data_IF_903370079293
#
_entry.id   IF_903370079293
#
_cell.length_a   1.000
_cell.length_b   1.000
_cell.length_c   1.000
_cell.angle_alpha   90.00
_cell.angle_beta   90.00
_cell.angle_gamma   90.00
#
_symmetry.space_group_name_H-M   'P 1'
#
loop_
_entity.id
_entity.type
_entity.pdbx_description
1 polymer ?
#
# COMPACT_ATOMS: atom_id res chain seq x y z
N UNK A 1 -2.63 -3.41 -14.73
CA UNK A 1 -2.97 -3.33 -13.18
C UNK A 1 -2.92 -1.86 -12.48
N UNK A 2 -3.94 -1.11 -12.00
CA UNK A 2 -3.82 0.31 -11.35
C UNK A 2 -3.55 1.40 -12.47
N UNK A 3 -3.81 1.46 -13.66
CA UNK A 3 -2.73 1.76 -15.33
C UNK A 3 -2.92 3.48 -14.41
N UNK A 4 -4.13 4.26 -14.13
CA UNK A 4 -4.13 5.37 -13.64
C UNK A 4 -3.22 5.90 -12.39
N UNK A 5 -2.37 5.26 -12.04
CA UNK A 5 -1.33 5.39 -11.16
C UNK A 5 -0.05 5.21 -11.49
N UNK A 6 0.70 5.98 -11.24
CA UNK A 6 1.74 6.72 -11.25
C UNK A 6 3.13 6.21 -10.06
N UNK A 7 4.57 5.69 -10.05
CA UNK A 7 5.29 6.08 -9.18
C UNK A 7 6.13 7.31 -9.36
N UNK A 8 7.36 7.47 -8.62
CA UNK A 8 7.98 8.67 -8.24
C UNK A 8 7.35 9.91 -8.40
N UNK A 9 6.37 9.91 -7.84
CA UNK A 9 5.67 11.44 -7.20
C UNK A 9 6.08 11.89 -6.07
N UNK A 10 6.63 13.27 -6.64
CA UNK A 10 7.46 13.85 -5.84
C UNK A 10 6.34 15.23 -4.84
N UNK A 11 6.53 15.07 -3.95
CA UNK A 11 5.18 15.79 -2.81
C UNK A 11 6.52 16.68 -1.60
N UNK A 12 6.22 18.18 -1.78
CA UNK A 12 6.71 18.64 -0.87
C UNK A 12 5.74 19.68 0.10
N UNK A 13 6.73 19.78 1.37
CA UNK A 13 6.13 20.24 2.42
C UNK A 13 5.88 21.98 2.17
N UNK A 14 4.96 21.95 1.90
CA UNK A 14 4.96 23.82 1.60
C UNK A 14 5.60 25.06 3.08
N UNK A 15 5.77 24.57 4.01
CA UNK A 15 6.37 24.78 5.01
C UNK A 15 7.83 24.54 5.12
N UNK A 16 8.37 23.65 5.16
CA UNK A 16 9.64 22.60 5.51
C UNK A 16 10.60 23.05 4.34
N UNK A 17 10.25 23.04 2.72
CA UNK A 17 10.37 22.72 1.51
C UNK A 17 11.22 20.92 1.31
N UNK A 18 10.61 20.13 2.66
CA UNK A 18 11.22 18.69 2.95
C UNK A 18 10.05 18.01 1.71
N UNK A 19 10.65 17.35 0.91
CA UNK A 19 10.65 15.80 -0.25
C UNK A 19 10.12 14.99 0.33
N UNK A 20 9.12 14.18 0.26
CA UNK A 20 9.04 12.68 -0.32
C UNK A 20 8.63 12.05 -1.49
N UNK A 21 9.03 10.63 -2.05
CA UNK A 21 8.44 10.23 -2.81
C UNK A 21 7.80 9.01 -2.48
N UNK A 22 6.53 8.96 -3.30
CA UNK A 22 5.29 7.79 -3.68
C UNK A 22 5.66 7.15 -4.48
N UNK A 23 5.65 5.85 -4.59
CA UNK A 23 5.38 5.22 -5.59
C UNK A 23 4.09 4.24 -5.35
N UNK A 24 2.93 5.09 -5.91
CA UNK A 24 1.39 5.07 -5.42
C UNK A 24 1.14 3.51 -6.43
N UNK A 25 1.51 3.78 -7.40
CA UNK A 25 0.93 2.02 -8.48
C UNK A 25 2.08 0.84 -7.62
N UNK A 26 3.17 1.31 -7.28
CA UNK A 26 3.87 0.23 -6.43
C UNK A 26 3.03 -0.46 -4.77
N UNK A 27 2.35 0.85 -4.51
CA UNK A 27 2.10 1.00 -3.29
C UNK A 27 0.45 -0.19 -3.45
N UNK A 28 -0.25 0.51 -4.08
CA UNK A 28 -1.54 -0.19 -4.52
C UNK A 28 -1.68 -1.69 -5.24
N UNK A 29 -0.32 -2.20 -6.07
CA UNK A 29 -0.18 -3.41 -6.58
C UNK A 29 0.31 -4.80 -5.17
N UNK A 30 1.38 -3.63 -4.30
CA UNK A 30 1.73 -4.59 -3.46
C UNK A 30 0.62 -5.18 -2.41
N UNK A 31 -0.23 -3.60 -2.66
CA UNK A 31 -1.65 -4.04 -1.48
C UNK A 31 -2.74 -5.40 -1.96
N UNK A 32 -2.43 -5.38 -2.91
CA UNK A 32 -3.48 -6.55 -4.36
C UNK A 32 -2.51 -7.79 -4.02
N UNK A 33 -1.48 -7.37 -4.05
CA UNK A 33 -1.00 -8.89 -3.87
C UNK A 33 -0.76 -9.67 -2.34
N UNK A 34 -1.03 -8.55 -1.06
CA UNK A 34 -1.41 -9.28 -0.04
C UNK A 34 -2.32 -9.44 0.22
N UNK A 35 -3.43 -8.97 -0.62
CA UNK A 35 -4.73 -9.47 -0.09
C UNK A 35 -5.10 -10.49 -0.72
N UNK A 36 -4.78 -10.71 -2.08
CA UNK A 36 -4.54 -12.05 -2.69
C UNK A 36 -4.16 -12.97 -1.92
N UNK A 37 -3.15 -12.88 -2.07
CA UNK A 37 -1.73 -13.92 -1.41
C UNK A 37 -2.12 -14.34 -0.22
N UNK A 38 -2.35 -13.49 1.11
CA UNK A 38 -2.21 -13.88 2.17
C UNK A 38 -3.46 -13.64 3.43
N UNK A 39 -4.61 -12.77 2.29
CA UNK A 39 -5.96 -13.01 2.74
C UNK A 39 -6.71 -13.91 2.13
N UNK A 40 -6.86 -14.78 0.95
CA UNK A 40 -7.31 -15.44 -0.22
C UNK A 40 -8.34 -14.50 -0.86
N UNK A 41 -7.80 -13.82 -0.97
CA UNK A 41 -9.16 -12.88 -1.65
C UNK A 41 -9.12 -13.25 -3.61
N UNK A 42 -9.97 -13.27 -3.91
CA UNK A 42 -10.00 -12.92 -5.67
C UNK A 42 -9.14 -11.94 -6.20
N UNK A 43 -8.40 -11.95 -7.22
CA UNK A 43 -7.75 -10.84 -7.72
C UNK A 43 -8.85 -9.71 -8.20
N UNK A 44 -10.29 -9.94 -8.32
CA UNK A 44 -11.30 -9.09 -8.91
C UNK A 44 -11.62 -8.29 -7.57
N UNK A 45 -11.99 -8.90 -6.55
CA UNK A 45 -12.46 -8.42 -5.55
C UNK A 45 -11.32 -7.51 -4.58
N UNK A 46 -9.95 -8.28 -4.72
CA UNK A 46 -8.85 -7.01 -4.01
C UNK A 46 -8.94 -6.00 -4.49
N UNK A 47 -8.61 -6.07 -6.45
CA UNK A 47 -8.60 -5.04 -7.13
C UNK A 47 -10.18 -4.08 -6.60
N UNK A 48 -11.24 -4.41 -6.72
CA UNK A 48 -12.07 -3.54 -5.99
C UNK A 48 -12.46 -3.30 -4.49
N UNK A 49 -12.18 -3.88 -3.91
CA UNK A 49 -11.03 -3.11 -2.14
C UNK A 49 -10.71 -2.12 -2.63
N UNK A 50 -9.52 -2.16 -3.41
CA UNK A 50 -8.80 -0.66 -3.70
C UNK A 50 -9.30 -0.05 -4.47
N UNK A 51 -9.67 -0.24 -5.22
CA UNK A 51 -10.63 0.79 -5.97
C UNK A 51 -11.90 1.63 -5.42
N UNK A 52 -12.34 1.22 -4.77
CA UNK A 52 -13.78 1.68 -4.00
C UNK A 52 -13.46 2.23 -2.51
N UNK A 53 -12.11 1.62 -2.36
CA UNK A 53 -11.22 2.53 -0.59
C UNK A 53 -11.16 4.43 -0.83
N UNK A 54 -11.78 5.10 0.29
CA UNK A 54 -11.61 6.77 0.64
C UNK A 54 -9.39 6.24 0.82
N UNK A 55 -9.10 5.42 1.66
CA UNK A 55 -7.42 5.73 2.09
C UNK A 55 -6.83 5.53 0.17
N UNK A 56 -7.45 4.62 -0.39
CA UNK A 56 -6.58 4.49 -1.88
C UNK A 56 -7.06 5.23 -3.14
N UNK A 57 -7.90 6.57 -2.36
CA UNK A 57 -7.73 7.69 -3.68
C UNK A 57 -6.84 8.28 -3.83
N UNK A 58 -6.73 9.04 -5.06
CA UNK A 58 -5.60 9.99 -5.30
C UNK A 58 -6.11 11.72 -4.92
N UNK A 59 -7.29 11.76 -4.58
CA UNK A 59 -8.26 13.24 -4.27
C UNK A 59 -7.72 13.80 -3.65
N UNK A 60 -6.65 14.60 -3.91
CA UNK A 60 -6.47 15.83 -2.36
C UNK A 60 -5.25 15.06 -1.62
N UNK A 61 -4.56 14.17 -2.81
CA UNK A 61 -3.44 13.64 -1.60
C UNK A 61 -1.81 15.13 -2.02
N UNK A 62 -1.59 14.85 -0.40
CA UNK A 62 -0.19 16.21 -0.88
C UNK A 62 0.54 15.24 0.41
N UNK A 63 1.84 16.28 1.23
CA UNK A 63 3.06 15.76 1.43
C UNK A 63 2.45 15.27 2.90
N UNK A 64 1.55 15.48 3.88
CA UNK A 64 1.16 15.20 4.69
C UNK A 64 -0.08 13.83 4.51
N UNK A 65 -0.69 14.15 4.08
CA UNK A 65 -1.05 12.88 3.55
C UNK A 65 -0.43 11.40 3.27
N UNK A 66 0.49 11.54 2.39
CA UNK A 66 1.14 10.60 2.05
C UNK A 66 2.48 10.44 2.46
N UNK A 67 2.84 11.45 3.54
CA UNK A 67 3.45 10.72 5.09
C UNK A 67 3.00 10.13 5.65
N UNK A 68 1.64 9.86 6.16
CA UNK A 68 0.48 8.82 6.78
C UNK A 68 0.29 7.56 5.90
N UNK A 69 0.41 7.84 5.12
CA UNK A 69 0.72 6.58 3.94
C UNK A 69 1.72 5.83 3.84
N UNK A 70 2.86 6.72 3.93
CA UNK A 70 3.94 5.91 4.41
C UNK A 70 4.67 5.50 5.90
N UNK A 71 3.93 5.41 6.64
CA UNK A 71 4.56 5.91 8.28
C UNK A 71 4.16 4.23 8.24
N UNK A 72 3.25 3.85 7.86
CA UNK A 72 3.10 1.50 7.88
C UNK A 72 3.34 1.25 6.67
N UNK A 73 3.89 -0.43 6.76
CA UNK A 73 4.26 -0.96 5.74
C UNK A 73 2.89 -1.39 5.21
N UNK A 74 2.59 -1.88 3.96
CA UNK A 74 1.64 -2.12 3.23
C UNK A 74 0.94 -3.17 3.34
N UNK A 75 1.52 -4.18 4.16
CA UNK A 75 0.92 -5.42 4.70
C UNK A 75 -0.59 -5.11 6.05
N UNK A 76 -0.26 -3.54 6.93
CA UNK A 76 -1.13 -3.05 7.79
C UNK A 76 -2.43 -2.60 6.99
N UNK A 77 -2.00 -1.99 5.92
CA UNK A 77 -3.12 -1.39 4.96
C UNK A 77 -3.75 -2.29 4.57
N UNK A 78 -3.56 -3.20 4.07
CA UNK A 78 -3.76 -4.17 3.26
C UNK A 78 -5.48 -4.88 4.76
N UNK A 79 -4.72 -4.95 5.66
CA UNK A 79 -5.05 -5.56 6.87
C UNK A 79 -6.53 -4.60 7.32
N UNK A 80 -6.06 -3.27 7.30
CA UNK A 80 -7.34 -2.64 7.44
C UNK A 80 -8.58 -2.79 6.51
N UNK A 81 -8.10 -2.63 4.85
CA UNK A 81 -9.02 -2.79 3.96
C UNK A 81 -9.74 -4.37 3.96
N UNK A 82 -9.09 -5.13 4.85
CA UNK A 82 -9.94 -6.16 4.87
C UNK A 82 -11.06 -6.62 5.99
N UNK A 83 -10.54 -5.69 6.94
CA UNK A 83 -10.56 -5.56 8.45
C UNK A 83 -11.46 -5.11 8.89
N UNK A 84 -11.09 -3.57 8.61
CA UNK A 84 -11.05 -2.25 8.98
C UNK A 84 -10.21 -1.94 10.11
N UNK A 85 -10.37 -0.75 10.27
CA UNK A 85 -9.36 0.05 11.42
C UNK A 85 -9.62 -0.88 13.06
N UNK A 86 -8.28 -1.10 13.47
CA UNK A 86 -8.43 -1.70 14.81
C UNK A 86 -8.89 -3.22 14.66
N UNK A 87 -8.19 -3.79 13.77
CA UNK A 87 -8.30 -5.13 13.32
C UNK A 87 -8.05 -5.92 14.23
N UNK A 88 -6.47 -5.59 14.88
CA UNK A 88 -6.18 -6.41 16.28
C UNK A 88 -6.91 -6.73 17.25
N UNK A 89 -7.75 -5.77 17.68
CA UNK A 89 -8.59 -5.81 18.48
C UNK A 89 -10.24 -6.60 18.36
N UNK A 90 -10.08 -7.19 17.01
CA UNK A 90 -10.99 -8.28 16.84
C UNK A 90 -10.73 -9.74 16.42
N UNK A 91 -9.28 -9.93 16.99
CA UNK A 91 -8.04 -11.11 17.09
C UNK A 91 -7.43 -11.43 15.63
N UNK A 92 -7.16 -10.55 14.83
CA UNK A 92 -6.24 -10.56 13.61
C UNK A 92 -4.83 -10.10 13.80
N UNK A 93 -4.17 -10.78 13.88
CA UNK A 93 -2.07 -10.53 14.41
C UNK A 93 -1.98 -9.36 13.46
N UNK A 94 -1.10 -8.22 13.96
CA UNK A 94 -0.55 -7.04 13.25
C UNK A 94 1.07 -7.98 13.02
N UNK A 95 0.86 -9.28 13.05
CA UNK A 95 2.36 -9.75 12.69
C UNK A 95 2.10 -10.04 11.35
N UNK A 96 3.38 -10.13 10.66
CA UNK A 96 3.17 -10.13 8.98
C UNK A 96 3.52 -11.90 9.03
N UNK A 97 3.00 -12.37 7.72
CA UNK A 97 3.36 -14.00 7.39
C UNK A 97 5.07 -14.01 7.47
N UNK A 98 6.06 -14.98 7.80
CA UNK A 98 6.93 -15.23 7.54
C UNK A 98 7.90 -15.19 6.61
N UNK A 99 7.30 -15.23 5.27
CA UNK A 99 7.44 -14.86 4.02
C UNK A 99 7.44 -13.62 3.76
N UNK A 100 7.18 -12.49 3.95
CA UNK A 100 6.58 -11.47 3.43
C UNK A 100 7.37 -10.87 3.24
N UNK A 101 8.67 -10.43 3.59
CA UNK A 101 9.64 -9.80 2.98
C UNK A 101 10.59 -10.24 1.47
N UNK A 102 10.84 -11.80 1.64
CA UNK A 102 11.26 -12.76 0.68
C UNK A 102 10.23 -12.77 -0.85
N UNK A 103 8.83 -12.77 -0.29
CA UNK A 103 7.69 -13.22 -1.42
C UNK A 103 7.61 -11.54 -1.86
N UNK A 104 7.44 -10.37 -0.75
CA UNK A 104 7.33 -9.00 -1.52
C UNK A 104 8.25 -8.36 -2.51
N UNK A 105 9.92 -8.96 -2.28
CA UNK A 105 10.53 -8.84 -3.28
C UNK A 105 10.74 -9.33 -4.39
N UNK A 106 10.23 -10.91 -4.39
CA UNK A 106 9.78 -11.27 -5.45
C UNK A 106 9.02 -11.02 -6.76
N UNK A 107 7.86 -10.68 -5.53
CA UNK A 107 6.50 -9.96 -6.29
C UNK A 107 7.00 -8.58 -6.71
N UNK A 108 7.22 -7.89 -6.70
CA UNK A 108 8.08 -6.71 -6.72
C UNK A 108 8.42 -6.72 -8.29
N UNK A 109 9.68 -7.85 -8.05
CA UNK A 109 10.68 -8.10 -9.27
C UNK A 109 9.70 -8.66 -10.68
N UNK A 110 9.05 -9.66 -10.16
CA UNK A 110 8.02 -10.45 -11.16
C UNK A 110 7.07 -9.52 -11.79
N UNK A 111 6.55 -8.15 -11.42
CA UNK A 111 5.52 -7.35 -11.57
C UNK A 111 6.28 -5.84 -12.67
N UNK A 112 7.67 -5.60 -11.85
CA UNK A 112 8.60 -4.49 -12.49
C UNK A 112 7.77 -3.48 -11.52
N UNK A 113 7.81 -3.34 -10.54
CA UNK A 113 7.63 -2.51 -9.32
C UNK A 113 8.43 -1.97 -9.12
N UNK A 114 8.13 -0.42 -8.20
CA UNK A 114 9.86 -0.34 -7.37
C UNK A 114 9.96 -0.86 -5.92
N UNK A 115 11.09 -1.12 -5.39
CA UNK A 115 11.43 -1.14 -4.08
C UNK A 115 10.37 -0.50 -3.13
N UNK A 116 10.36 -1.02 -1.81
CA UNK A 116 10.58 -0.51 -0.68
C UNK A 116 11.13 1.00 -0.57
N UNK A 117 10.15 2.22 -0.84
CA UNK A 117 10.15 3.78 -0.17
C UNK A 117 11.00 3.61 0.77
N UNK A 118 12.09 2.76 1.67
CA UNK A 118 12.94 3.14 2.68
C UNK A 118 13.95 4.44 2.73
N UNK A 119 13.61 5.75 3.21
CA UNK A 119 14.11 6.67 3.63
C UNK A 119 14.22 7.85 2.28
#
# INVERSE_FOLDING_TARGET
MFEDAHDNMVFTDPETGDQLIFHRKTWLCTIHGILTRYLGFTPELAYDMIKNAPLCSDAGINYHSVGMLCHDEEYHWAMILAYGEGYWHKGHTVDKPQDYYDWGEKYRNDNNLKPYTME
#
